data_IF_489150421306
#
_entry.id   IF_489150421306
#
_cell.length_a   1.000
_cell.length_b   1.000
_cell.length_c   1.000
_cell.angle_alpha   90.00
_cell.angle_beta   90.00
_cell.angle_gamma   90.00
#
_symmetry.space_group_name_H-M   'P 1'
#
loop_
_entity.id
_entity.type
_entity.pdbx_description
1 polymer ?
#
# COMPACT_ATOMS: atom_id res chain seq x y z
N UNK A 1 9.13 0.43 -40.17
CA UNK A 1 9.88 0.92 -39.24
C UNK A 1 9.09 1.80 -38.02
N UNK A 2 8.55 1.57 -37.22
CA UNK A 2 8.21 1.72 -36.64
C UNK A 2 8.70 3.20 -35.62
N UNK A 3 7.88 4.57 -35.45
CA UNK A 3 8.51 5.48 -35.02
C UNK A 3 9.13 5.82 -33.56
N UNK A 4 8.64 4.75 -33.00
CA UNK A 4 8.90 4.45 -31.34
C UNK A 4 9.89 4.04 -31.71
N UNK A 5 10.57 3.00 -32.68
CA UNK A 5 12.14 2.52 -32.87
C UNK A 5 13.11 3.49 -33.23
N UNK A 6 12.96 4.12 -34.39
CA UNK A 6 13.01 5.45 -34.25
C UNK A 6 13.70 6.49 -33.10
N UNK A 7 12.65 7.42 -32.44
CA UNK A 7 13.01 7.56 -31.13
C UNK A 7 13.62 7.07 -30.04
N UNK A 8 13.94 5.71 -29.89
CA UNK A 8 14.83 4.97 -29.03
C UNK A 8 16.39 4.74 -29.25
N UNK A 9 16.49 4.70 -30.87
CA UNK A 9 18.07 4.94 -31.42
C UNK A 9 18.45 6.48 -31.62
N UNK A 10 17.67 7.47 -31.53
CA UNK A 10 17.88 9.08 -31.95
C UNK A 10 17.37 9.90 -30.56
N UNK A 11 17.51 9.78 -29.62
CA UNK A 11 17.11 10.47 -28.61
C UNK A 11 17.17 11.96 -28.26
N UNK A 12 18.53 12.40 -29.48
CA UNK A 12 18.00 13.86 -29.96
C UNK A 12 16.89 14.27 -30.80
N UNK A 13 16.48 13.56 -31.33
CA UNK A 13 15.21 13.98 -32.50
C UNK A 13 13.66 13.83 -31.40
N UNK A 14 14.31 12.87 -30.30
CA UNK A 14 12.76 13.49 -29.23
C UNK A 14 12.71 14.44 -28.69
N UNK A 15 14.05 15.27 -28.46
CA UNK A 15 13.94 16.46 -27.83
C UNK A 15 13.54 17.75 -28.71
N UNK A 16 14.12 17.54 -30.40
CA UNK A 16 13.48 18.32 -30.98
C UNK A 16 11.95 18.51 -31.41
N UNK A 17 11.78 17.20 -31.86
CA UNK A 17 10.24 17.02 -31.87
C UNK A 17 9.32 17.24 -31.25
N UNK A 18 9.81 17.18 -29.65
CA UNK A 18 8.52 17.40 -29.16
C UNK A 18 9.04 18.85 -28.24
N UNK A 19 9.86 19.44 -28.35
CA UNK A 19 9.91 20.79 -27.94
C UNK A 19 10.32 20.19 -25.79
N UNK A 20 10.72 19.19 -25.94
CA UNK A 20 10.95 18.75 -24.58
C UNK A 20 12.50 18.73 -24.06
N UNK A 21 12.90 20.39 -22.76
CA UNK A 21 14.00 20.41 -22.83
C UNK A 21 14.05 18.64 -22.19
N UNK A 22 15.67 18.46 -22.18
CA UNK A 22 16.64 17.56 -21.04
C UNK A 22 16.73 17.79 -19.61
N UNK A 23 15.68 18.61 -18.80
CA UNK A 23 15.53 18.87 -17.97
C UNK A 23 14.08 18.21 -17.42
N UNK A 24 13.31 17.79 -18.18
CA UNK A 24 12.01 17.17 -18.10
C UNK A 24 12.50 15.58 -17.56
N UNK A 25 13.64 14.92 -18.08
CA UNK A 25 13.79 14.00 -17.14
C UNK A 25 15.22 14.17 -15.68
N UNK A 26 14.28 15.00 -15.36
CA UNK A 26 14.56 15.44 -13.95
C UNK A 26 14.49 14.20 -12.87
N UNK A 27 15.48 13.79 -12.84
CA UNK A 27 15.49 12.01 -12.45
C UNK A 27 14.15 11.59 -11.58
N UNK A 28 13.28 10.87 -12.04
CA UNK A 28 12.13 10.03 -10.96
C UNK A 28 12.79 10.75 -9.95
N UNK A 29 12.10 11.72 -9.00
CA UNK A 29 11.72 12.00 -7.73
C UNK A 29 10.62 11.08 -7.24
N UNK A 30 11.02 9.53 -7.21
CA UNK A 30 10.31 8.94 -7.14
C UNK A 30 10.61 8.94 -5.35
N UNK A 31 9.66 9.71 -4.95
CA UNK A 31 8.76 9.49 -3.49
C UNK A 31 9.89 9.61 -2.84
N UNK A 32 10.71 10.99 -2.15
CA UNK A 32 11.56 10.91 -0.88
C UNK A 32 10.87 10.07 -0.07
N UNK A 33 11.10 8.86 0.13
CA UNK A 33 10.93 7.63 1.37
C UNK A 33 9.44 7.35 1.20
N UNK A 34 8.49 6.41 0.46
CA UNK A 34 7.66 5.63 0.83
C UNK A 34 7.68 5.00 1.83
N UNK A 35 8.31 5.66 3.41
CA UNK A 35 8.43 5.21 4.70
C UNK A 35 7.48 5.74 5.21
N UNK A 36 6.25 4.42 5.77
CA UNK A 36 5.13 5.15 6.69
C UNK A 36 5.79 4.38 7.78
N UNK A 37 5.97 5.66 8.62
CA UNK A 37 6.14 4.88 10.29
C UNK A 37 5.31 3.49 10.54
N UNK A 38 5.71 3.06 11.31
CA UNK A 38 5.75 2.00 11.76
C UNK A 38 4.18 2.21 12.56
N UNK A 39 4.27 3.05 13.91
CA UNK A 39 2.89 3.38 13.85
C UNK A 39 1.56 3.77 13.24
N UNK A 40 1.87 4.56 12.15
CA UNK A 40 1.33 4.85 11.24
C UNK A 40 0.51 3.92 10.30
N UNK A 41 1.32 2.59 10.49
CA UNK A 41 0.82 1.62 9.38
C UNK A 41 0.18 0.87 10.38
N UNK A 42 -0.05 0.70 11.63
CA UNK A 42 -0.65 0.02 12.69
C UNK A 42 -2.32 0.40 12.50
N UNK A 43 -1.57 1.93 12.33
CA UNK A 43 -3.06 2.93 13.10
C UNK A 43 -3.90 2.81 11.84
N UNK A 44 -3.69 2.71 10.21
CA UNK A 44 -4.29 3.04 9.29
C UNK A 44 -4.76 1.82 9.22
N UNK A 45 -4.30 -0.02 9.31
CA UNK A 45 -4.68 -1.10 9.57
C UNK A 45 -5.64 -1.72 10.23
N UNK A 46 -5.69 -0.64 11.44
CA UNK A 46 -6.85 -0.71 12.81
C UNK A 46 -7.89 0.44 12.32
N UNK A 47 -8.09 1.53 11.52
CA UNK A 47 -8.60 2.04 10.81
C UNK A 47 -9.40 1.46 10.34
N UNK A 48 -9.01 0.82 8.81
CA UNK A 48 -9.61 -0.20 7.84
C UNK A 48 -10.08 -1.34 8.41
N UNK A 49 -9.73 -1.84 9.46
CA UNK A 49 -10.49 -2.88 9.94
C UNK A 49 -12.02 -2.91 10.78
N UNK A 50 -11.94 -1.54 11.66
CA UNK A 50 -12.83 -0.57 12.25
C UNK A 50 -13.76 -0.16 11.48
N UNK A 51 -13.81 0.65 9.80
CA UNK A 51 -14.89 1.17 9.67
C UNK A 51 -15.36 -0.06 8.53
N UNK A 52 -14.47 -0.94 7.95
CA UNK A 52 -15.16 -1.58 6.77
C UNK A 52 -15.10 -0.85 5.95
N UNK A 53 -14.50 0.36 5.44
CA UNK A 53 -14.30 1.40 4.33
C UNK A 53 -13.29 1.00 3.13
N UNK A 54 -13.75 0.89 1.58
CA UNK A 54 -12.80 0.67 0.81
C UNK A 54 -11.44 1.07 0.82
N UNK A 55 -10.58 0.35 0.82
CA UNK A 55 -9.15 0.12 0.86
C UNK A 55 -8.82 1.75 0.23
N UNK A 56 -8.90 2.16 -1.10
CA UNK A 56 -8.77 3.26 -1.73
C UNK A 56 -8.94 4.50 -1.19
N UNK A 57 -9.98 4.42 -0.33
CA UNK A 57 -10.13 5.93 0.31
C UNK A 57 -8.97 5.41 1.08
N UNK A 58 -9.00 4.71 2.01
CA UNK A 58 -7.67 5.26 3.35
C UNK A 58 -6.40 5.12 2.80
N UNK A 59 -6.27 4.26 1.42
CA UNK A 59 -4.67 4.28 0.56
C UNK A 59 -4.51 5.99 0.20
N UNK A 60 -5.84 6.73 -0.14
CA UNK A 60 -5.69 8.12 -0.82
C UNK A 60 -5.80 9.04 0.52
N UNK A 61 -6.24 8.78 1.40
CA UNK A 61 -6.12 9.86 2.91
C UNK A 61 -4.51 9.74 3.64
N UNK A 62 -3.76 8.50 3.56
CA UNK A 62 -2.81 7.79 3.87
C UNK A 62 -1.66 8.36 2.96
N UNK A 63 -2.05 8.72 1.53
CA UNK A 63 -1.13 9.16 0.42
C UNK A 63 -0.18 7.93 0.32
N UNK A 64 -0.75 6.49 0.40
CA UNK A 64 -0.29 5.18 -0.13
C UNK A 64 -0.42 4.84 -0.82
N UNK A 65 0.52 4.00 -1.92
CA UNK A 65 -0.01 3.25 -3.06
C UNK A 65 -0.56 2.70 -2.97
N UNK A 66 -1.79 1.89 -4.10
CA UNK A 66 -2.77 0.88 -3.59
C UNK A 66 -1.73 -0.57 -3.01
N UNK A 67 -0.60 -0.48 -4.41
CA UNK A 67 -0.21 -1.98 -4.21
C UNK A 67 0.54 -2.12 -2.87
N UNK A 68 1.03 -1.18 -1.92
CA UNK A 68 1.93 -0.75 -0.97
C UNK A 68 1.16 -0.89 0.33
N UNK A 69 -0.34 -0.41 -0.15
CA UNK A 69 -1.48 -0.44 1.33
C UNK A 69 -1.63 -1.93 1.35
N UNK A 70 -1.60 -2.86 -0.02
CA UNK A 70 -2.28 -4.60 0.45
C UNK A 70 -1.17 -5.16 1.43
N UNK A 71 0.07 -4.63 0.81
CA UNK A 71 1.75 -5.09 1.85
C UNK A 71 1.27 -5.00 3.23
N UNK A 72 1.45 -3.48 3.30
CA UNK A 72 0.81 -3.19 4.93
C UNK A 72 -0.27 -3.76 5.36
N UNK A 73 -1.40 -3.88 5.06
CA UNK A 73 -2.14 -4.82 5.64
C UNK A 73 -2.24 -6.43 5.93
N UNK A 74 -1.29 -6.78 5.25
CA UNK A 74 -0.81 -8.43 5.59
C UNK A 74 0.58 -7.99 6.67
N UNK A 75 1.23 -7.86 6.32
CA UNK A 75 2.70 -7.42 6.74
C UNK A 75 2.35 -7.20 8.66
N UNK A 76 1.05 -5.95 8.63
CA UNK A 76 0.45 -5.68 10.17
C UNK A 76 -0.81 -7.08 10.87
N UNK A 77 -1.28 -7.72 9.94
CA UNK A 77 -2.39 -8.70 10.51
C UNK A 77 -1.62 -9.54 10.73
N UNK A 78 -0.58 -10.12 10.19
CA UNK A 78 0.68 -11.12 10.48
C UNK A 78 1.15 -11.00 11.67
N UNK A 79 1.71 -9.62 11.89
CA UNK A 79 2.41 -9.15 13.27
C UNK A 79 1.06 -9.48 14.16
N UNK A 80 0.40 -8.43 14.23
CA UNK A 80 -1.13 -8.88 15.48
C UNK A 80 -1.23 -10.37 15.69
N UNK A 81 -1.30 -11.38 14.38
CA UNK A 81 -1.80 -12.96 15.36
C UNK A 81 -0.56 -13.40 15.84
N UNK A 82 0.83 -12.87 15.00
CA UNK A 82 1.89 -13.59 16.18
C UNK A 82 1.99 -13.23 17.33
N UNK A 83 1.46 -11.34 17.66
CA UNK A 83 1.92 -11.33 19.22
C UNK A 83 0.58 -11.86 20.10
N UNK A 84 -0.57 -11.53 18.91
CA UNK A 84 -1.95 -11.92 20.43
C UNK A 84 -2.41 -13.07 20.19
N UNK A 85 -1.50 -14.69 19.38
CA UNK A 85 -2.15 -15.64 19.56
C UNK A 85 -2.19 -16.60 20.77
N UNK A 86 -1.69 -15.83 21.73
CA UNK A 86 -1.52 -16.66 23.10
C UNK A 86 -2.84 -15.74 24.25
N UNK A 87 -2.93 -14.54 23.61
CA UNK A 87 -3.98 -13.68 24.58
C UNK A 87 -5.23 -13.83 24.08
N UNK A 88 -5.61 -14.57 22.81
CA UNK A 88 -6.75 -15.16 22.40
C UNK A 88 -6.95 -16.57 22.37
N UNK A 89 -7.99 -17.19 22.92
CA UNK A 89 -8.52 -18.57 23.19
C UNK A 89 -8.72 -19.28 21.69
N UNK A 90 -7.99 -20.39 21.52
CA UNK A 90 -8.59 -20.86 20.13
C UNK A 90 -10.02 -20.77 20.35
N UNK A 91 -10.85 -20.03 19.53
CA UNK A 91 -12.18 -20.31 19.09
C UNK A 91 -12.46 -21.36 18.98
N UNK A 92 -13.31 -22.72 20.08
CA UNK A 92 -13.78 -23.90 19.46
C UNK A 92 -15.74 -23.30 19.28
N UNK A 93 -16.07 -23.98 17.97
CA UNK A 93 -17.50 -23.72 18.57
C UNK A 93 -18.73 -23.28 19.85
N UNK A 94 -18.10 -24.35 20.72
CA UNK A 94 -18.76 -24.67 21.95
C UNK A 94 -18.37 -23.65 22.68
N UNK A 95 -17.08 -22.77 22.68
CA UNK A 95 -16.77 -21.33 23.27
C UNK A 95 -17.09 -20.42 22.77
N UNK A 96 -16.99 -19.94 21.71
CA UNK A 96 -18.29 -19.05 20.85
C UNK A 96 -19.40 -18.99 21.18
N UNK A 97 -20.28 -20.33 21.74
CA UNK A 97 -21.89 -20.64 21.84
C UNK A 97 -21.31 -19.74 23.29
N UNK A 98 -21.14 -20.21 24.04
CA UNK A 98 -20.66 -20.19 25.80
C UNK A 98 -20.89 -18.85 25.68
N UNK A 99 -20.13 -17.46 25.04
CA UNK A 99 -19.81 -16.22 25.00
C UNK A 99 -21.23 -15.71 24.61
N UNK A 100 -21.80 -16.51 23.29
CA UNK A 100 -22.89 -15.92 23.07
C UNK A 100 -23.87 -15.97 24.15
N UNK A 101 -23.96 -17.13 24.57
CA UNK A 101 -25.29 -17.18 25.28
C UNK A 101 -24.65 -16.33 26.96
N UNK A 102 -23.82 -15.78 27.13
CA UNK A 102 -23.23 -15.19 28.59
C UNK A 102 -23.66 -13.62 28.38
N UNK A 103 -23.76 -13.29 27.32
CA UNK A 103 -23.78 -11.72 26.89
C UNK A 103 -25.58 -11.91 26.83
#
# INVERSE_FOLDING_TARGET
>A
MSDFEALRNFPDLFVENFRMPSQVFDEHNSRPKDFIPIKAKLAVVLEYLASGDLQRYLASCYRICKQHFGRIVNDVCEALCTVLKNEVPDWTEQNLLEIANGF
#
